data_IF_009806018094
#
_entry.id   IF_009806018094
#
_cell.length_a   1.000
_cell.length_b   1.000
_cell.length_c   1.000
_cell.angle_alpha   90.00
_cell.angle_beta   90.00
_cell.angle_gamma   90.00
#
_symmetry.space_group_name_H-M   'P 1'
#
loop_
_entity.id
_entity.type
_entity.pdbx_description
1 polymer ?
#
# COMPACT_ATOMS: atom_id res chain seq x y z
N UNK A 1 -4.90 -6.09 -7.65
CA UNK A 1 -4.19 -6.42 -8.18
C UNK A 1 -2.90 -5.77 -8.39
N UNK A 2 -1.30 -5.79 -7.40
CA UNK A 2 -0.20 -4.66 -7.20
C UNK A 2 0.15 -4.40 -8.97
N UNK A 3 0.44 -3.24 -8.92
CA UNK A 3 1.76 -3.10 -9.92
C UNK A 3 2.81 -2.59 -10.05
N UNK A 4 3.18 -2.66 -8.38
CA UNK A 4 4.70 -2.45 -8.22
C UNK A 4 5.12 -3.62 -7.12
N UNK A 5 5.89 -4.68 -7.16
CA UNK A 5 6.40 -5.05 -5.43
C UNK A 5 8.02 -5.05 -5.66
N UNK A 6 8.39 -4.53 -4.93
CA UNK A 6 9.87 -4.28 -4.44
C UNK A 6 11.18 -5.65 -5.01
N UNK A 7 11.85 -5.27 -5.70
CA UNK A 7 13.18 -6.43 -6.08
C UNK A 7 13.00 -7.90 -4.73
N UNK A 8 13.28 -6.97 -3.63
CA UNK A 8 12.99 -7.78 -1.85
C UNK A 8 12.71 -8.37 -2.00
N UNK A 9 10.97 -8.87 -2.60
CA UNK A 9 10.09 -9.92 -2.52
C UNK A 9 10.18 -10.86 -3.16
N UNK A 10 10.58 -10.31 -4.64
CA UNK A 10 11.20 -11.85 -5.49
C UNK A 10 12.00 -12.47 -5.02
N UNK A 11 13.10 -11.82 -4.94
CA UNK A 11 14.11 -12.57 -4.12
C UNK A 11 13.88 -13.22 -2.94
N UNK A 12 13.20 -12.56 -1.80
CA UNK A 12 12.87 -12.98 -0.46
C UNK A 12 11.51 -13.94 -0.42
N UNK A 13 10.73 -13.72 -1.04
CA UNK A 13 9.48 -14.04 -1.15
C UNK A 13 8.53 -13.23 -0.43
N UNK A 14 7.55 -13.25 -0.51
CA UNK A 14 6.72 -12.16 0.36
C UNK A 14 7.16 -12.62 2.15
N UNK A 15 7.35 -13.03 2.56
CA UNK A 15 7.73 -12.84 4.15
C UNK A 15 8.10 -11.65 4.33
N UNK A 16 9.18 -11.19 2.66
CA UNK A 16 10.17 -10.01 2.98
C UNK A 16 8.57 -8.47 3.77
N UNK A 17 7.47 -8.79 3.27
CA UNK A 17 6.16 -8.12 3.45
C UNK A 17 6.15 -7.80 5.19
N UNK A 18 6.55 -9.26 5.77
CA UNK A 18 5.89 -9.31 7.08
C UNK A 18 7.23 -9.05 8.03
N UNK A 19 8.39 -8.42 7.40
CA UNK A 19 9.87 -8.20 8.30
C UNK A 19 10.23 -7.12 8.05
N UNK A 20 9.44 -6.35 7.40
CA UNK A 20 9.52 -4.69 7.68
C UNK A 20 10.02 -3.87 8.79
N UNK A 21 10.91 -3.22 8.77
CA UNK A 21 10.82 -2.33 10.12
C UNK A 21 10.38 -0.77 10.18
N UNK A 22 9.17 -0.66 10.86
CA UNK A 22 8.20 0.29 10.56
C UNK A 22 7.19 0.74 9.60
N UNK A 23 6.71 -0.53 9.05
CA UNK A 23 5.91 -0.71 8.15
C UNK A 23 4.58 0.59 7.77
N UNK A 24 4.36 1.01 7.05
CA UNK A 24 2.97 2.09 6.82
C UNK A 24 2.24 1.72 5.91
N UNK A 25 1.03 1.52 5.85
CA UNK A 25 -0.21 0.99 4.68
C UNK A 25 -0.54 2.59 4.77
N UNK A 26 -0.75 3.49 3.25
CA UNK A 26 -0.99 4.63 3.22
C UNK A 26 -2.15 4.79 1.71
N UNK A 27 -2.97 5.82 1.53
CA UNK A 27 -3.90 6.25 0.41
C UNK A 27 -2.73 7.25 -0.30
N UNK A 28 -2.85 7.13 -1.75
CA UNK A 28 -2.12 8.26 -2.12
C UNK A 28 -3.32 8.54 -3.86
N UNK A 29 -2.71 9.65 -4.07
CA UNK A 29 -3.66 10.46 -5.28
C UNK A 29 -2.46 10.79 -6.25
N UNK A 30 -2.31 8.99 -7.23
CA UNK A 30 -1.33 9.21 -8.14
C UNK A 30 -0.60 8.02 -7.45
N UNK A 31 -0.22 7.12 -8.49
CA UNK A 31 0.66 5.89 -8.41
C UNK A 31 2.48 6.35 -8.13
N UNK A 32 2.81 6.21 -6.60
CA UNK A 32 4.18 6.04 -6.53
C UNK A 32 4.97 5.10 -6.96
N UNK A 33 6.29 5.60 -7.31
CA UNK A 33 7.38 5.03 -8.23
C UNK A 33 8.69 5.08 -6.55
N UNK A 34 8.58 6.06 -5.83
CA UNK A 34 9.39 5.49 -4.48
C UNK A 34 9.05 5.71 -3.35
N UNK A 35 9.61 5.66 -2.18
CA UNK A 35 9.15 5.52 -1.21
C UNK A 35 9.17 7.39 -0.45
N UNK A 36 9.76 7.76 -0.82
CA UNK A 36 9.39 9.06 -0.53
C UNK A 36 8.57 9.87 -1.47
N UNK A 37 8.16 9.56 -2.53
CA UNK A 37 6.64 9.86 -3.10
C UNK A 37 5.19 9.24 -2.16
N UNK A 38 5.72 8.39 -2.06
CA UNK A 38 4.51 7.30 -1.07
C UNK A 38 4.23 8.06 0.47
N UNK A 39 5.29 8.63 0.62
CA UNK A 39 5.29 8.79 2.16
C UNK A 39 5.31 10.36 2.45
N UNK A 40 5.30 11.45 1.51
CA UNK A 40 5.02 12.51 1.85
C UNK A 40 3.92 13.55 1.09
N UNK A 41 3.26 14.28 1.65
CA UNK A 41 1.97 14.51 1.29
C UNK A 41 1.99 15.46 0.08
N UNK A 42 0.69 15.32 -1.06
CA UNK A 42 0.40 15.74 -1.96
C UNK A 42 1.11 17.11 -1.77
N UNK A 43 0.69 17.70 -0.89
CA UNK A 43 1.10 19.72 -1.06
C UNK A 43 2.43 19.79 -0.86
N UNK A 44 3.21 18.68 -0.40
CA UNK A 44 4.19 18.64 -0.55
C UNK A 44 5.34 18.02 -1.57
N UNK A 45 5.00 17.77 -2.54
CA UNK A 45 5.20 17.47 -3.77
C UNK A 45 5.10 15.89 -3.98
N UNK A 46 4.52 15.24 -2.79
CA UNK A 46 4.48 13.63 -2.60
C UNK A 46 3.32 13.44 -3.44
N UNK A 47 2.39 11.94 -3.41
CA UNK A 47 1.39 11.82 -3.60
C UNK A 47 0.29 11.27 -2.42
N UNK A 48 1.25 11.13 -1.22
CA UNK A 48 0.09 10.43 0.39
C UNK A 48 -1.06 11.52 0.19
N UNK A 49 -2.25 11.15 0.62
CA UNK A 49 -3.31 11.96 1.21
C UNK A 49 -3.92 11.53 2.38
N UNK A 50 -4.08 10.18 3.16
CA UNK A 50 -4.35 9.76 3.98
C UNK A 50 -3.31 10.27 5.15
N UNK A 51 -3.70 9.86 6.60
CA UNK A 51 -2.44 9.69 7.30
C UNK A 51 -1.43 8.03 7.13
N UNK A 52 -0.34 8.19 8.24
CA UNK A 52 0.37 6.67 7.45
C UNK A 52 -0.69 6.10 8.90
N UNK A 53 -0.71 4.80 8.59
CA UNK A 53 -1.41 3.85 9.54
C UNK A 53 -0.51 2.47 9.75
N UNK A 54 0.49 2.37 10.65
CA UNK A 54 1.29 1.22 11.10
C UNK A 54 0.45 -0.07 10.43
N UNK A 55 1.16 -0.96 10.08
CA UNK A 55 1.24 -2.50 9.80
C UNK A 55 2.10 -3.32 10.27
N UNK A 56 1.40 -4.28 11.45
CA UNK A 56 2.34 -4.95 11.74
C UNK A 56 2.08 -6.18 10.97
N UNK A 57 3.28 -7.62 11.65
CA UNK A 57 2.75 -8.62 11.24
C UNK A 57 1.83 -9.56 11.09
N UNK A 58 0.79 -9.40 11.80
CA UNK A 58 -0.40 -9.47 12.02
C UNK A 58 -1.49 -9.31 11.56
N UNK A 59 -1.14 -8.24 11.04
CA UNK A 59 -1.97 -7.56 9.59
C UNK A 59 -1.71 -8.24 8.45
N UNK A 60 -0.65 -9.25 8.14
CA UNK A 60 -0.46 -9.81 7.41
C UNK A 60 0.10 -11.42 7.30
N UNK A 61 -0.87 -12.09 6.37
CA UNK A 61 -1.53 -13.47 6.76
C UNK A 61 -0.83 -14.34 5.56
N UNK A 62 0.58 -14.64 5.81
CA UNK A 62 0.77 -15.62 4.06
C UNK A 62 0.48 -17.43 4.19
N UNK A 63 0.18 -17.54 3.00
CA UNK A 63 -1.03 -18.84 2.80
C UNK A 63 -0.69 -19.34 1.19
N UNK A 64 -0.88 -20.75 1.08
CA UNK A 64 -0.50 -21.13 0.09
C UNK A 64 -1.87 -20.96 -0.39
N UNK A 65 -2.12 -20.76 -1.94
CA UNK A 65 -2.87 -21.02 -2.82
C UNK A 65 -2.30 -21.78 -4.09
N UNK A 66 -3.59 -21.83 -5.50
CA UNK A 66 -3.25 -22.68 -6.15
C UNK A 66 -1.93 -21.72 -7.02
N UNK A 67 -0.88 -22.84 -7.51
CA UNK A 67 0.28 -23.00 -8.04
C UNK A 67 1.09 -21.46 -7.57
N UNK A 68 0.89 -20.95 -6.08
CA UNK A 68 1.91 -19.79 -6.10
C UNK A 68 1.43 -19.79 -4.15
N UNK A 69 2.14 -18.77 -3.72
CA UNK A 69 1.83 -17.84 -2.50
C UNK A 69 1.25 -16.51 -2.61
N UNK A 70 0.45 -16.19 -1.28
CA UNK A 70 -0.24 -14.97 -1.24
C UNK A 70 0.05 -14.32 0.18
N UNK A 71 -0.14 -13.23 0.12
CA UNK A 71 -0.03 -12.10 1.57
C UNK A 71 -1.54 -11.52 1.54
N UNK A 72 -2.08 -12.08 2.66
CA UNK A 72 -3.44 -11.40 2.73
C UNK A 72 -3.19 -10.13 3.23
N UNK A 73 -3.76 -8.77 3.13
CA UNK A 73 -3.43 -7.69 4.05
C UNK A 73 -4.85 -7.40 4.47
N UNK A 74 -5.17 -7.37 5.48
CA UNK A 74 -5.97 -6.97 6.40
C UNK A 74 -6.42 -5.59 6.32
N UNK A 75 -7.77 -5.05 6.52
CA UNK A 75 -8.15 -3.92 6.07
C UNK A 75 -7.95 -3.15 7.42
N UNK A 76 -7.34 -1.67 6.88
CA UNK A 76 -6.77 -0.65 7.90
C UNK A 76 -7.51 0.43 7.93
N UNK A 77 -7.68 1.55 8.51
CA UNK A 77 -8.81 2.47 8.98
C UNK A 77 -7.70 3.52 9.41
N UNK A 78 -8.05 4.50 8.95
CA UNK A 78 -7.32 6.02 9.30
C UNK A 78 -8.29 6.94 9.28
N UNK A 79 -7.84 8.21 9.11
CA UNK A 79 -7.90 9.21 8.45
C UNK A 79 -7.19 10.12 7.39
N UNK A 80 -8.25 10.40 6.36
CA UNK A 80 -7.85 11.66 5.45
C UNK A 80 -6.56 12.51 6.36
N UNK A 81 -5.54 12.92 5.60
CA UNK A 81 -4.44 13.87 5.84
C UNK A 81 -4.82 15.24 5.54
N UNK A 82 -5.10 15.55 3.64
CA UNK A 82 -5.41 16.21 3.27
C UNK A 82 -6.07 16.05 1.90
N UNK A 83 -6.85 17.10 1.32
CA UNK A 83 -7.89 16.87 0.63
C UNK A 83 -7.53 16.72 -0.87
N UNK A 84 -7.62 15.32 -1.80
CA UNK A 84 -7.38 14.81 -2.63
C UNK A 84 -7.61 16.02 -4.34
N UNK A 85 -7.00 16.02 -4.95
CA UNK A 85 -7.25 16.40 -6.69
C UNK A 85 -9.24 16.24 -6.85
N UNK A 86 -9.51 17.08 -7.99
CA UNK A 86 -10.81 17.01 -8.25
C UNK A 86 -11.14 16.01 -8.65
N UNK A 87 -10.12 15.42 -9.20
CA UNK A 87 -10.08 14.08 -10.37
C UNK A 87 -9.12 12.86 -10.22
N UNK A 88 -9.34 12.55 -8.41
CA UNK A 88 -7.94 11.50 -7.83
C UNK A 88 -8.36 9.96 -8.46
N UNK A 89 -6.94 9.68 -8.91
CA UNK A 89 -6.59 8.33 -9.00
C UNK A 89 -6.00 7.51 -7.67
N UNK A 90 -6.73 7.14 -7.09
CA UNK A 90 -6.24 6.68 -5.59
C UNK A 90 -5.75 4.89 -6.22
N UNK A 91 -4.18 5.24 -5.23
CA UNK A 91 -3.36 4.29 -4.88
C UNK A 91 -3.04 3.22 -3.43
N UNK A 92 -3.19 2.31 -3.17
CA UNK A 92 -2.66 2.15 -2.11
C UNK A 92 -0.98 1.81 -2.19
N UNK A 93 -0.31 1.89 -0.93
CA UNK A 93 1.36 1.84 -0.78
C UNK A 93 1.16 1.71 0.27
N UNK A 94 2.60 0.54 -0.09
CA UNK A 94 2.87 -0.04 1.53
C UNK A 94 4.64 0.14 1.43
N UNK A 95 4.71 0.86 2.72
CA UNK A 95 6.48 1.12 2.42
C UNK A 95 7.19 0.51 3.92
N UNK A 96 8.30 0.50 4.38
CA UNK A 96 9.00 0.72 5.68
C UNK A 96 9.87 1.56 5.42
N UNK A 97 10.76 1.74 6.44
CA UNK A 97 11.76 2.69 7.10
C UNK A 97 12.48 3.10 5.75
N UNK A 98 12.77 2.05 4.63
CA UNK A 98 13.67 2.54 3.72
C UNK A 98 13.26 2.23 1.99
N UNK A 99 12.52 1.41 1.89
CA UNK A 99 12.06 0.84 0.78
C UNK A 99 10.40 1.05 0.72
N UNK A 100 10.16 1.09 -0.88
CA UNK A 100 8.65 1.12 -1.55
C UNK A 100 8.35 -0.47 -1.55
N UNK A 101 7.87 -1.05 -0.71
CA UNK A 101 7.49 -2.44 -0.85
C UNK A 101 6.25 -2.99 -2.19
N UNK A 102 5.16 -1.92 -1.41
CA UNK A 102 3.97 -2.53 -2.46
C UNK A 102 2.96 -1.26 -3.17
N UNK A 103 2.63 -1.47 -4.71
CA UNK A 103 1.78 -0.13 -4.98
C UNK A 103 0.65 -0.99 -5.75
N UNK A 104 -0.53 -0.82 -5.23
CA UNK A 104 -2.04 -1.58 -5.84
C UNK A 104 -3.15 -0.28 -6.01
N UNK A 105 -3.38 -0.42 -7.01
CA UNK A 105 -4.40 0.24 -7.39
C UNK A 105 -5.79 0.41 -6.24
N UNK A 106 -6.90 1.38 -6.13
CA UNK A 106 -8.02 1.51 -5.63
C UNK A 106 -8.38 2.07 -6.46
N UNK A 107 -9.80 0.86 -6.40
CA UNK A 107 -10.50 0.86 -8.03
C UNK A 107 -11.62 1.98 -7.89
N UNK A 108 -12.10 2.15 -6.28
CA UNK A 108 -13.14 3.50 -6.12
C UNK A 108 -12.37 4.83 -5.79
N UNK A 109 -12.32 5.02 -6.90
CA UNK A 109 -11.48 6.31 -7.09
C UNK A 109 -12.50 7.54 -6.92
N UNK A 110 -12.53 8.41 -5.89
CA UNK A 110 -13.59 9.41 -5.54
C UNK A 110 -12.69 10.84 -4.66
N UNK A 111 -13.17 11.95 -4.77
CA UNK A 111 -12.29 13.17 -3.77
C UNK A 111 -12.80 12.45 -2.47
N UNK A 112 -11.81 12.95 -1.48
CA UNK A 112 -11.39 12.61 -0.57
C UNK A 112 -11.11 13.75 0.10
N UNK A 113 -11.91 14.23 1.70
CA UNK A 113 -12.00 15.64 2.47
C UNK A 113 -11.05 15.08 3.59
N UNK A 114 -10.14 16.53 3.91
CA UNK A 114 -9.29 16.29 5.09
C UNK A 114 -9.78 16.10 6.62
N UNK A 115 -9.38 15.31 7.22
CA UNK A 115 -9.89 14.72 8.39
C UNK A 115 -11.07 13.84 8.51
N UNK A 116 -11.79 13.57 7.37
CA UNK A 116 -12.41 12.34 7.00
C UNK A 116 -11.97 10.43 7.47
N UNK A 117 -12.92 10.42 7.74
CA UNK A 117 -12.53 8.49 7.66
C UNK A 117 -12.18 7.96 6.82
N UNK A 118 -11.34 7.19 6.69
CA UNK A 118 -10.76 6.48 5.18
C UNK A 118 -10.44 4.89 5.97
N UNK A 119 -11.10 4.23 5.08
CA UNK A 119 -10.25 2.40 5.29
C UNK A 119 -9.99 2.24 3.91
N UNK A 120 -8.80 1.72 3.91
CA UNK A 120 -8.09 1.29 3.15
C UNK A 120 -8.67 -0.96 3.11
N UNK A 121 -9.28 -0.95 1.97
CA UNK A 121 -9.90 -2.19 2.28
C UNK A 121 -8.80 -3.52 2.06
N UNK A 122 -9.40 -4.44 2.63
CA UNK A 122 -8.17 -5.84 2.72
C UNK A 122 -7.88 -5.75 0.89
N UNK A 123 -6.69 -6.44 0.86
CA UNK A 123 -6.15 -6.92 -0.38
C UNK A 123 -5.10 -7.82 -0.14
N UNK A 124 -4.80 -8.86 -1.35
CA UNK A 124 -3.85 -9.89 -1.79
C UNK A 124 -2.91 -9.57 -2.63
N UNK A 125 -1.89 -9.66 -2.36
CA UNK A 125 -0.56 -9.59 -2.78
C UNK A 125 -0.04 -11.46 -3.26
N UNK A 126 -0.09 -11.55 -4.61
CA UNK A 126 0.24 -12.77 -5.16
C UNK A 126 2.04 -13.33 -5.79
N UNK A 127 2.17 -14.43 -5.35
CA UNK A 127 3.37 -14.34 -6.43
C UNK A 127 3.20 -15.94 -6.83
N UNK A 128 2.58 -16.15 -8.20
CA UNK A 128 2.25 -17.49 -8.67
C UNK A 128 3.60 -18.14 -9.33
N UNK A 129 3.23 -19.54 -9.97
CA UNK A 129 4.62 -19.91 -10.87
C UNK A 129 4.20 -19.45 -12.17
N UNK A 130 5.00 -19.61 -13.34
CA UNK A 130 4.87 -19.87 -14.45
C UNK A 130 3.86 -20.34 -14.91
N UNK A 131 3.24 -20.28 -15.95
CA UNK A 131 3.18 -21.74 -16.51
C UNK A 131 3.81 -21.22 -17.93
#
# INVERSE_FOLDING_TARGET
>A
MATYLHPDIFDNGLSELSSGTGMSIVVCDGAPTTRDEASTLLSGDGFRVSNEVSLDAEDITLESITDGRQAAIAEQTGDVAEDTTETPELWVAIYDDSRLLVVTDETSDQSLTADNPLTSPAFNVSITTAV
#
